data_IF_063232494435
#
_entry.id   IF_063232494435
#
_cell.length_a   1.000
_cell.length_b   1.000
_cell.length_c   1.000
_cell.angle_alpha   90.00
_cell.angle_beta   90.00
_cell.angle_gamma   90.00
#
_symmetry.space_group_name_H-M   'P 1'
#
loop_
_entity.id
_entity.type
_entity.pdbx_description
1 polymer ?
#
# COMPACT_ATOMS: atom_id res chain seq x y z
N UNK A 1 -24.70 -25.47 -12.10
CA UNK A 1 -24.42 -24.16 -12.49
C UNK A 1 -24.08 -23.08 -10.83
N UNK A 2 -22.46 -22.92 -11.21
CA UNK A 2 -22.20 -21.89 -9.97
C UNK A 2 -22.69 -20.66 -10.23
N UNK A 3 -23.58 -19.80 -9.42
CA UNK A 3 -23.84 -18.73 -9.54
C UNK A 3 -23.04 -17.66 -9.99
N UNK A 4 -22.96 -16.86 -11.17
CA UNK A 4 -21.44 -15.53 -11.73
C UNK A 4 -22.04 -14.63 -10.39
N UNK A 5 -20.70 -14.16 -9.88
CA UNK A 5 -20.67 -13.07 -9.53
C UNK A 5 -21.10 -12.07 -8.89
N UNK A 6 -21.64 -11.40 -8.19
CA UNK A 6 -22.05 -10.39 -7.54
C UNK A 6 -20.83 -8.77 -8.58
N UNK A 7 -20.97 -8.53 -9.18
CA UNK A 7 -19.71 -7.37 -9.90
C UNK A 7 -19.54 -6.39 -8.27
N UNK A 8 -18.41 -5.75 -8.15
CA UNK A 8 -18.16 -5.82 -6.89
C UNK A 8 -18.38 -3.85 -7.06
N UNK A 9 -18.27 -3.24 -8.01
CA UNK A 9 -18.09 -2.18 -8.62
C UNK A 9 -16.51 -1.98 -9.14
N UNK A 10 -16.17 -0.61 -9.51
CA UNK A 10 -15.12 -0.57 -10.20
C UNK A 10 -14.65 0.53 -9.22
N UNK A 11 -13.11 0.22 -8.85
CA UNK A 11 -12.57 0.99 -8.29
C UNK A 11 -11.12 1.82 -8.80
N UNK A 12 -10.12 2.76 -7.97
CA UNK A 12 -9.40 3.39 -8.64
C UNK A 12 -8.57 3.32 -8.03
N UNK A 13 -7.06 3.18 -7.70
CA UNK A 13 -5.80 3.66 -6.98
C UNK A 13 -5.63 5.23 -6.61
N UNK A 14 -5.45 5.25 -5.58
CA UNK A 14 -4.95 6.80 -4.83
C UNK A 14 -3.73 7.21 -5.65
N UNK A 15 -3.94 8.15 -5.99
CA UNK A 15 -2.89 8.72 -6.62
C UNK A 15 -2.21 10.22 -6.10
N UNK A 16 -1.23 9.67 -5.06
CA UNK A 16 -1.10 10.60 -4.13
C UNK A 16 -0.42 12.12 -4.46
N UNK A 17 0.24 11.23 -5.58
CA UNK A 17 0.96 13.04 -5.99
C UNK A 17 -0.45 14.02 -7.10
N UNK A 18 -1.41 13.07 -7.28
CA UNK A 18 -2.53 13.98 -8.00
C UNK A 18 -3.47 13.95 -8.24
N UNK A 19 -3.77 14.48 -6.95
CA UNK A 19 -5.00 15.03 -5.81
C UNK A 19 -6.03 15.36 -6.87
N UNK A 20 -5.94 16.43 -8.00
CA UNK A 20 -6.44 16.73 -8.61
C UNK A 20 -6.97 16.20 -9.38
N UNK A 21 -7.10 15.09 -9.24
CA UNK A 21 -7.64 14.00 -10.51
C UNK A 21 -8.86 13.21 -9.41
N UNK A 22 -8.91 13.11 -8.07
CA UNK A 22 -9.94 12.89 -7.45
C UNK A 22 -11.17 14.10 -7.41
N UNK A 23 -11.19 15.31 -7.80
CA UNK A 23 -12.11 16.01 -8.68
C UNK A 23 -12.75 15.44 -9.41
N UNK A 24 -12.24 14.76 -10.46
CA UNK A 24 -13.03 13.71 -11.81
C UNK A 24 -13.27 12.91 -11.31
N UNK A 25 -12.65 11.56 -10.66
CA UNK A 25 -12.82 10.31 -10.97
C UNK A 25 -13.88 10.01 -9.47
N UNK A 26 -13.88 10.81 -8.57
CA UNK A 26 -14.89 10.63 -6.92
C UNK A 26 -16.01 9.82 -7.37
N UNK A 27 -17.14 10.53 -8.21
CA UNK A 27 -18.25 10.07 -8.54
C UNK A 27 -18.34 9.28 -9.56
N UNK A 28 -17.12 8.43 -9.94
CA UNK A 28 -17.26 7.35 -11.18
C UNK A 28 -16.79 6.15 -10.66
N UNK A 29 -16.19 5.99 -9.18
CA UNK A 29 -16.08 4.79 -8.34
C UNK A 29 -16.65 4.62 -7.07
N UNK A 30 -16.52 3.23 -7.32
CA UNK A 30 -17.12 2.58 -6.04
C UNK A 30 -16.40 2.05 -4.51
N UNK A 31 -14.95 1.98 -4.92
CA UNK A 31 -14.15 2.59 -3.89
C UNK A 31 -12.56 2.90 -4.12
N UNK A 32 -11.81 2.66 -3.28
CA UNK A 32 -10.37 3.51 -3.42
C UNK A 32 -9.77 2.23 -3.04
N UNK A 33 -7.90 2.16 -3.88
CA UNK A 33 -6.99 1.49 -3.46
C UNK A 33 -6.11 2.17 -3.37
N UNK A 34 -5.37 1.48 -1.98
CA UNK A 34 -4.24 2.34 -1.42
C UNK A 34 -3.06 1.88 -1.39
N UNK A 35 -2.13 1.82 -1.75
CA UNK A 35 -1.05 1.71 -1.40
C UNK A 35 0.01 2.04 -0.66
N UNK A 36 -0.09 1.86 1.01
CA UNK A 36 0.39 2.20 2.13
C UNK A 36 2.05 3.34 2.16
N UNK A 37 2.67 2.04 1.69
CA UNK A 37 3.91 2.46 1.82
C UNK A 37 4.27 4.48 0.71
N UNK A 38 3.85 4.31 0.28
CA UNK A 38 3.65 5.72 -0.92
C UNK A 38 3.31 6.66 0.29
N UNK A 39 2.88 6.67 1.24
CA UNK A 39 2.48 7.43 2.30
C UNK A 39 3.51 7.41 3.86
N UNK A 40 4.89 7.12 3.63
CA UNK A 40 5.55 6.66 4.36
C UNK A 40 7.22 7.28 4.47
N UNK A 41 7.79 7.21 5.30
CA UNK A 41 8.91 6.91 5.23
C UNK A 41 9.85 6.00 5.87
N UNK A 42 10.69 5.52 4.90
CA UNK A 42 11.73 4.40 5.95
C UNK A 42 12.76 4.71 6.70
N UNK A 43 13.11 4.22 7.92
CA UNK A 43 14.39 4.34 8.32
C UNK A 43 14.92 3.22 8.42
N UNK A 44 16.02 2.53 7.78
CA UNK A 44 17.06 1.27 8.44
C UNK A 44 17.96 1.75 9.14
N UNK A 45 18.12 1.55 10.03
CA UNK A 45 19.92 1.33 11.14
C UNK A 45 20.09 -0.09 11.76
N UNK A 46 20.97 -0.54 11.02
CA UNK A 46 21.67 -1.87 10.92
C UNK A 46 20.25 -2.99 10.55
N UNK A 47 19.82 -3.94 11.47
CA UNK A 47 18.87 -4.63 11.13
C UNK A 47 17.34 -4.44 11.26
N UNK A 48 17.33 -3.00 12.35
CA UNK A 48 15.94 -2.57 12.34
C UNK A 48 15.49 -1.70 11.10
N UNK A 49 14.53 -2.17 10.87
CA UNK A 49 13.54 -1.48 9.90
C UNK A 49 12.37 -0.65 10.21
N UNK A 50 12.08 0.74 10.24
CA UNK A 50 10.87 1.69 11.11
C UNK A 50 10.37 2.14 9.79
N UNK A 51 9.19 2.10 9.49
CA UNK A 51 8.12 2.87 9.00
C UNK A 51 7.30 3.90 9.63
N UNK A 52 7.06 5.02 8.96
CA UNK A 52 6.46 5.73 9.27
C UNK A 52 5.45 6.84 8.84
N UNK A 53 4.36 6.91 8.82
CA UNK A 53 3.11 7.75 7.82
C UNK A 53 3.50 9.43 7.68
N UNK A 54 3.97 10.10 6.46
CA UNK A 54 3.91 11.44 6.67
C UNK A 54 2.46 12.10 6.92
N UNK A 55 2.46 12.75 8.29
CA UNK A 55 1.41 13.12 8.09
C UNK A 55 0.40 14.02 7.21
N UNK A 56 1.03 15.12 6.50
CA UNK A 56 0.05 15.47 5.65
C UNK A 56 -0.10 14.49 4.63
N UNK A 57 0.60 13.82 4.01
CA UNK A 57 0.04 12.92 2.97
C UNK A 57 -0.89 11.75 3.35
N UNK A 58 -1.03 11.42 5.08
CA UNK A 58 -1.99 10.39 4.98
C UNK A 58 -3.41 11.50 5.37
N UNK A 59 -2.92 12.37 5.80
CA UNK A 59 -4.48 13.40 6.18
C UNK A 59 -4.90 14.01 4.37
N UNK A 60 -4.26 13.88 3.82
CA UNK A 60 -4.54 14.41 2.33
C UNK A 60 -5.80 13.55 1.71
N UNK A 61 -4.83 12.19 1.69
CA UNK A 61 -5.40 10.82 1.40
C UNK A 61 -7.06 10.53 1.69
N UNK A 62 -6.38 10.65 3.50
CA UNK A 62 -8.19 10.45 4.10
C UNK A 62 -9.04 11.73 3.74
N UNK A 63 -8.61 12.75 3.83
CA UNK A 63 -9.75 13.80 3.15
C UNK A 63 -10.27 13.53 1.57
N UNK A 64 -9.82 13.46 0.65
CA UNK A 64 -10.07 13.00 -0.76
C UNK A 64 -10.73 11.84 -0.53
N UNK A 65 -10.35 10.81 -0.14
CA UNK A 65 -11.06 9.29 -0.30
C UNK A 65 -12.45 9.22 0.87
N UNK A 66 -12.75 10.33 1.66
CA UNK A 66 -13.82 10.10 2.96
C UNK A 66 -15.03 9.90 2.29
N UNK A 67 -15.61 8.79 2.91
CA UNK A 67 -16.80 8.00 2.16
C UNK A 67 -16.91 7.04 1.04
N UNK A 68 -15.82 6.34 0.64
CA UNK A 68 -15.14 5.58 -0.04
C UNK A 68 -14.85 4.28 0.80
N UNK A 69 -15.66 3.56 0.49
CA UNK A 69 -14.39 2.10 0.96
C UNK A 69 -13.25 1.80 0.41
N UNK A 70 -11.89 1.84 1.24
CA UNK A 70 -10.92 1.62 1.43
C UNK A 70 -10.30 0.08 1.21
N UNK A 71 -9.70 -0.40 0.48
CA UNK A 71 -8.96 -1.65 -0.29
C UNK A 71 -7.48 -1.34 0.40
N UNK A 72 -7.00 -2.11 0.60
CA UNK A 72 -5.29 -1.75 0.66
C UNK A 72 -4.50 -2.96 -0.05
N UNK A 73 -3.83 -2.67 -0.88
CA UNK A 73 -2.55 -3.28 -1.83
C UNK A 73 -1.14 -2.78 -1.97
N UNK A 74 -0.87 -3.62 -0.64
CA UNK A 74 0.89 -3.44 -0.06
C UNK A 74 1.90 -4.01 -0.73
N UNK A 75 3.02 -3.15 -0.76
CA UNK A 75 4.32 -4.27 -1.95
C UNK A 75 5.18 -3.95 -1.31
N UNK A 76 5.32 -4.25 0.41
CA UNK A 76 6.38 -4.05 1.25
C UNK A 76 6.30 -5.47 2.04
N UNK A 77 5.15 -5.96 2.08
CA UNK A 77 5.20 -7.19 3.65
C UNK A 77 6.19 -8.24 3.21
N UNK A 78 5.77 -9.08 1.68
CA UNK A 78 6.85 -10.11 0.91
C UNK A 78 6.35 -11.31 2.15
N UNK A 79 5.29 -11.86 1.46
CA UNK A 79 5.14 -13.13 2.74
C UNK A 79 5.65 -14.11 2.24
N UNK A 80 5.40 -14.38 0.84
CA UNK A 80 6.55 -15.41 0.56
C UNK A 80 8.13 -15.63 0.30
N UNK A 81 8.99 -14.48 1.34
CA UNK A 81 10.12 -14.72 1.26
C UNK A 81 10.54 -15.68 2.30
N UNK A 82 11.97 -16.21 2.44
CA UNK A 82 12.86 -17.09 2.77
C UNK A 82 13.23 -15.97 3.98
N UNK A 83 13.50 -15.31 4.13
CA UNK A 83 14.15 -14.22 4.88
C UNK A 83 13.42 -13.67 5.97
N UNK A 84 11.86 -13.96 5.81
CA UNK A 84 11.19 -13.52 6.75
C UNK A 84 10.43 -12.27 5.71
N UNK A 85 9.40 -11.41 6.78
CA UNK A 85 8.45 -10.62 6.14
C UNK A 85 8.87 -9.12 6.84
N UNK A 86 8.29 -7.98 6.23
CA UNK A 86 8.76 -7.04 6.52
C UNK A 86 7.54 -6.65 7.92
N UNK A 87 8.41 -6.77 9.84
CA UNK A 87 7.37 -6.45 10.23
C UNK A 87 7.16 -4.94 10.43
N UNK A 88 7.90 -3.94 10.66
CA UNK A 88 7.82 -2.81 10.25
C UNK A 88 6.36 -2.15 9.15
N UNK A 89 6.38 -3.03 8.25
CA UNK A 89 4.89 -3.13 7.48
C UNK A 89 3.44 -3.33 8.64
N UNK A 90 3.60 -4.27 8.99
CA UNK A 90 2.50 -4.66 9.40
C UNK A 90 2.05 -3.58 10.68
N UNK A 91 3.19 -2.99 11.57
CA UNK A 91 2.63 -1.98 12.39
C UNK A 91 2.33 -0.48 12.05
N UNK A 92 2.95 -0.60 10.54
CA UNK A 92 2.09 0.65 9.38
C UNK A 92 0.65 -0.09 9.13
N UNK A 93 0.45 -0.90 8.52
CA UNK A 93 -1.31 -1.49 8.56
C UNK A 93 -1.79 -1.10 9.60
N UNK A 94 -1.37 -1.76 11.06
CA UNK A 94 -2.28 -1.60 12.02
C UNK A 94 -2.53 -0.56 12.42
N UNK A 95 -1.35 0.87 12.19
CA UNK A 95 -2.24 2.00 12.35
C UNK A 95 -2.79 2.54 11.37
N UNK A 96 -2.69 2.20 9.98
CA UNK A 96 -3.83 2.70 9.25
C UNK A 96 -5.07 1.91 9.77
N UNK A 97 -5.27 1.09 10.17
CA UNK A 97 -6.87 0.12 10.24
C UNK A 97 -7.19 0.86 11.58
N UNK A 98 -6.45 1.30 12.03
CA UNK A 98 -7.03 2.07 13.29
C UNK A 98 -7.36 3.51 13.23
N UNK A 99 -6.31 4.02 12.03
CA UNK A 99 -6.92 5.64 11.40
C UNK A 99 -8.44 5.80 11.05
N UNK A 100 -8.10 4.64 9.59
CA UNK A 100 -9.01 4.20 8.86
C UNK A 100 -9.23 2.72 8.52
N UNK A 101 -10.75 2.29 8.99
CA UNK A 101 -10.78 0.55 8.22
C UNK A 101 -10.51 0.45 7.39
N UNK A 102 -10.33 -0.28 6.36
CA UNK A 102 -10.00 -0.38 5.48
C UNK A 102 -11.01 -2.33 5.15
N UNK A 103 -11.56 -2.38 3.99
CA UNK A 103 -12.26 -3.78 3.96
C UNK A 103 -11.60 -4.67 3.50
N UNK A 104 -10.63 -5.10 2.70
CA UNK A 104 -9.95 -5.79 2.19
C UNK A 104 -7.91 -5.51 1.95
N UNK A 105 -7.45 -6.58 2.08
CA UNK A 105 -5.74 -6.57 2.13
C UNK A 105 -5.58 -7.51 1.19
N UNK A 106 -4.39 -6.96 0.09
CA UNK A 106 -3.52 -7.75 -0.21
C UNK A 106 -2.43 -7.49 -0.56
N UNK A 107 -1.16 -8.42 -0.66
CA UNK A 107 0.25 -8.67 -0.69
C UNK A 107 1.17 -9.50 -1.40
N UNK A 108 1.85 -9.10 -2.06
CA UNK A 108 3.31 -9.55 -2.95
C UNK A 108 3.54 -10.71 -2.27
N UNK A 109 3.92 -12.04 -2.61
CA UNK A 109 4.51 -13.23 -2.65
C UNK A 109 6.17 -12.54 -2.49
N UNK A 110 6.64 -11.31 -3.46
CA UNK A 110 7.76 -11.41 -2.89
C UNK A 110 8.37 -10.31 -3.79
N UNK A 111 10.23 -9.41 -3.82
CA UNK A 111 9.62 -9.17 -5.29
C UNK A 111 11.49 -10.19 -5.14
N UNK A 112 12.41 -9.82 -6.95
CA UNK A 112 13.12 -10.26 -6.94
C UNK A 112 14.43 -9.53 -6.70
N UNK A 113 15.30 -9.77 -6.05
CA UNK A 113 16.01 -9.18 -5.57
C UNK A 113 17.42 -9.78 -6.43
N UNK A 114 17.95 -8.47 -6.62
CA UNK A 114 19.53 -8.77 -7.55
C UNK A 114 20.51 -7.77 -6.72
N UNK A 115 22.00 -7.99 -7.30
CA UNK A 115 23.20 -6.88 -6.41
C UNK A 115 22.97 -5.91 -7.03
N UNK A 116 23.05 -4.98 -6.22
CA UNK A 116 23.53 -3.61 -6.08
C UNK A 116 24.50 -3.34 -6.75
N UNK A 117 25.21 -1.82 -7.52
CA UNK A 117 26.69 -1.17 -7.54
C UNK A 117 27.86 -1.40 -6.52
N UNK A 118 27.33 -1.16 -5.32
CA UNK A 118 27.87 -1.57 -3.95
C UNK A 118 27.89 -2.52 -3.20
N UNK A 119 29.23 -2.86 -2.50
CA UNK A 119 29.22 -4.18 -2.05
C UNK A 119 28.19 -4.01 -0.64
N UNK A 120 27.78 -5.41 -0.91
CA UNK A 120 26.28 -5.81 -0.22
C UNK A 120 24.77 -4.48 0.04
N UNK A 121 25.13 -3.92 -1.45
CA UNK A 121 23.91 -3.04 -1.98
C UNK A 121 23.06 -4.52 -2.42
N UNK A 122 21.65 -4.63 -2.48
CA UNK A 122 20.72 -5.19 -2.84
C UNK A 122 19.58 -4.22 -3.67
N UNK A 123 19.18 -4.59 -4.47
CA UNK A 123 17.89 -3.71 -5.48
C UNK A 123 17.09 -4.69 -5.54
N UNK A 124 15.54 -4.29 -5.44
CA UNK A 124 14.58 -5.30 -5.31
C UNK A 124 14.50 -5.05 -7.22
N UNK A 125 14.66 -5.96 -7.87
CA UNK A 125 13.99 -6.00 -9.32
C UNK A 125 13.27 -6.95 -9.56
N UNK A 126 12.50 -6.34 -9.81
CA UNK A 126 10.69 -6.78 -9.75
C UNK A 126 9.57 -5.66 -9.69
N UNK A 127 9.10 -5.49 -10.87
CA UNK A 127 7.69 -4.81 -10.91
C UNK A 127 7.44 -6.29 -11.40
N UNK A 128 5.99 -5.91 -11.13
CA UNK A 128 5.01 -7.09 -10.93
C UNK A 128 4.46 -7.39 -12.59
#
# INVERSE_FOLDING_TARGET
MRPTPAALGVGTTCLVEQPAIWAVVRDHVDFVELTPDALCRERIAGSSRAMRFVPDLLASVLEHTEGLPMIVHGVELSIGSTTGWNTAYLDLLDQLWKTRPFVWHSEHLGFLQAPGRSRGEVVYTGAP
#
